data_IF_894966920961
#
_entry.id   IF_894966920961
#
_cell.length_a   1.000
_cell.length_b   1.000
_cell.length_c   1.000
_cell.angle_alpha   90.00
_cell.angle_beta   90.00
_cell.angle_gamma   90.00
#
_symmetry.space_group_name_H-M   'P 1'
#
loop_
_entity.id
_entity.type
_entity.pdbx_description
1 polymer ?
#
# COMPACT_ATOMS: atom_id res chain seq x y z
N UNK A 1 19.96 20.91 -4.74
CA UNK A 1 18.92 20.07 -4.20
C UNK A 1 18.19 19.21 -5.21
N UNK A 2 18.25 17.89 -4.74
CA UNK A 2 17.41 16.58 -5.41
C UNK A 2 17.27 15.49 -4.94
N UNK A 3 17.90 15.36 -3.92
CA UNK A 3 18.52 13.90 -3.58
C UNK A 3 17.67 13.35 -2.69
N UNK A 4 16.49 14.50 -1.91
CA UNK A 4 15.36 13.86 -1.22
C UNK A 4 14.01 13.10 -1.74
N UNK A 5 14.55 13.22 -2.90
CA UNK A 5 12.56 12.81 -3.93
C UNK A 5 13.34 11.15 -3.91
N UNK A 6 14.96 10.49 -4.06
CA UNK A 6 15.07 9.55 -3.98
C UNK A 6 14.76 8.47 -3.19
N UNK A 7 15.27 9.22 -1.75
CA UNK A 7 14.67 8.86 -1.08
C UNK A 7 13.02 8.26 -0.78
N UNK A 8 12.55 8.84 -1.48
CA UNK A 8 10.92 8.28 -1.31
C UNK A 8 10.58 6.96 -2.51
N UNK A 9 11.44 6.43 -3.23
CA UNK A 9 11.32 5.77 -4.41
C UNK A 9 11.63 4.15 -3.65
N UNK A 10 13.02 4.41 -2.59
CA UNK A 10 12.94 3.11 -1.86
C UNK A 10 11.93 3.01 -0.50
N UNK A 11 11.37 3.88 -0.32
CA UNK A 11 10.14 3.89 0.63
C UNK A 11 8.96 3.17 -0.13
N UNK A 12 8.85 3.79 -1.09
CA UNK A 12 7.80 2.75 -2.23
C UNK A 12 8.10 1.87 -2.54
N UNK A 13 8.89 1.22 -2.68
CA UNK A 13 9.52 -0.14 -3.43
C UNK A 13 9.09 -1.15 -2.50
N UNK A 14 9.50 -0.66 -1.10
CA UNK A 14 9.00 -1.58 -0.04
C UNK A 14 7.61 -1.35 0.95
N UNK A 15 6.66 -0.76 0.15
CA UNK A 15 4.80 -0.50 0.67
C UNK A 15 4.83 -1.80 0.30
N UNK A 16 4.66 -2.30 -1.04
CA UNK A 16 3.56 -3.45 -1.70
C UNK A 16 4.17 -4.65 -0.69
N UNK A 17 5.51 -5.33 0.40
CA UNK A 17 5.82 -6.08 1.41
C UNK A 17 5.24 -5.90 2.80
N UNK A 18 5.41 -4.49 2.80
CA UNK A 18 4.37 -4.33 4.29
C UNK A 18 3.02 -3.70 4.10
N UNK A 19 2.18 -3.99 2.93
CA UNK A 19 0.91 -4.00 2.76
C UNK A 19 0.63 -5.79 2.79
N UNK A 20 1.11 -6.27 2.00
CA UNK A 20 1.41 -7.90 1.96
C UNK A 20 1.24 -8.55 3.16
N UNK A 21 2.35 -7.90 4.55
CA UNK A 21 2.12 -8.01 5.82
C UNK A 21 1.01 -7.54 6.43
N UNK A 22 0.38 -6.15 6.23
CA UNK A 22 -0.46 -6.17 7.27
C UNK A 22 -1.71 -6.85 6.27
N UNK A 23 -2.04 -7.25 5.31
CA UNK A 23 -2.80 -8.38 5.26
C UNK A 23 -3.00 -9.73 5.19
N UNK A 24 -1.99 -10.14 5.20
CA UNK A 24 -1.24 -11.73 5.90
C UNK A 24 -1.30 -11.60 7.48
N UNK A 25 -0.96 -10.54 8.40
CA UNK A 25 -1.02 -10.99 9.66
C UNK A 25 -2.75 -10.73 10.08
N UNK A 26 -2.46 -11.65 11.36
CA UNK A 26 -3.85 -12.35 12.16
C UNK A 26 -4.03 -11.24 13.12
N UNK A 27 -3.43 -10.13 13.36
CA UNK A 27 -3.64 -9.13 14.51
C UNK A 27 -4.16 -7.63 13.69
N UNK A 28 -4.72 -8.33 12.60
CA UNK A 28 -5.41 -6.79 11.63
C UNK A 28 -6.43 -7.24 11.49
N UNK A 29 -7.70 -6.32 11.84
CA UNK A 29 -9.05 -6.57 11.58
C UNK A 29 -9.40 -7.01 10.04
N UNK A 30 -10.02 -7.76 10.19
CA UNK A 30 -10.81 -7.83 8.68
C UNK A 30 -11.44 -6.66 7.63
N UNK A 31 -11.86 -5.74 8.67
CA UNK A 31 -12.24 -4.45 8.40
C UNK A 31 -11.44 -3.72 7.78
N UNK A 32 -10.24 -3.38 8.28
CA UNK A 32 -8.88 -2.78 8.03
C UNK A 32 -8.63 -3.50 6.44
N UNK A 33 -8.58 -4.98 6.62
CA UNK A 33 -8.15 -5.42 5.21
C UNK A 33 -9.11 -5.10 4.10
N UNK A 34 -10.16 -5.41 4.52
CA UNK A 34 -11.07 -4.70 3.67
C UNK A 34 -11.26 -2.79 2.99
N UNK A 35 -10.62 -2.23 4.05
CA UNK A 35 -10.05 -0.86 3.23
C UNK A 35 -9.09 -0.54 2.16
N UNK A 36 -8.64 -1.91 2.02
CA UNK A 36 -7.37 -2.28 0.96
C UNK A 36 -8.59 -2.98 -0.02
N UNK A 37 -8.82 -4.00 0.12
CA UNK A 37 -9.41 -4.83 -0.68
C UNK A 37 -10.52 -4.45 -1.37
N UNK A 38 -11.25 -3.69 -0.67
CA UNK A 38 -12.71 -3.42 -1.77
C UNK A 38 -12.38 -2.02 -2.24
N UNK A 39 -11.26 -1.41 -2.56
CA UNK A 39 -11.15 -0.51 -3.82
C UNK A 39 -10.51 -1.01 -4.71
N UNK A 40 -9.69 -1.99 -4.50
CA UNK A 40 -8.96 -2.77 -5.48
C UNK A 40 -10.11 -3.78 -6.05
N UNK A 41 -10.92 -4.49 -5.77
CA UNK A 41 -11.95 -5.23 -5.92
C UNK A 41 -12.96 -4.52 -6.98
N UNK A 42 -13.48 -3.66 -6.38
CA UNK A 42 -14.69 -2.69 -6.99
C UNK A 42 -14.23 -1.74 -8.39
N UNK A 43 -12.41 -1.70 -8.29
CA UNK A 43 -11.84 -0.68 -9.71
C UNK A 43 -11.48 -2.48 -11.13
N UNK A 44 -11.70 -3.78 -10.19
CA UNK A 44 -11.34 -4.83 -10.65
C UNK A 44 -12.71 -5.21 -11.55
N UNK A 45 -14.30 -4.87 -11.03
CA UNK A 45 -15.36 -4.92 -11.30
C UNK A 45 -15.91 -3.77 -12.02
N UNK A 46 -15.41 -2.71 -12.12
CA UNK A 46 -15.56 -1.92 -12.69
C UNK A 46 -15.59 -1.61 -14.28
N UNK A 47 -14.02 -1.75 -14.33
CA UNK A 47 -13.59 -2.26 -16.09
C UNK A 47 -14.93 -3.09 -16.99
N UNK A 48 -15.78 -3.96 -16.84
CA UNK A 48 -17.06 -4.46 -17.15
C UNK A 48 -18.24 -3.22 -17.71
N UNK A 49 -17.78 -2.17 -17.15
CA UNK A 49 -18.91 -1.25 -17.69
C UNK A 49 -18.02 0.15 -18.13
N UNK A 50 -16.54 0.16 -18.45
CA UNK A 50 -16.08 1.24 -19.68
C UNK A 50 -14.81 0.45 -19.96
N UNK A 51 -15.32 0.27 -21.70
CA UNK A 51 -13.76 -0.19 -22.47
C UNK A 51 -13.26 1.22 -22.40
N UNK A 52 -11.97 0.97 -22.49
CA UNK A 52 -11.04 2.25 -23.22
C UNK A 52 -10.34 2.65 -21.66
N UNK A 53 -9.97 2.34 -20.85
CA UNK A 53 -8.94 2.66 -19.60
C UNK A 53 -7.51 2.01 -19.94
N UNK A 54 -6.79 2.68 -20.23
CA UNK A 54 -5.92 1.44 -20.78
C UNK A 54 -4.32 1.75 -19.89
N UNK A 55 -4.46 2.74 -18.85
CA UNK A 55 -3.34 3.38 -17.86
C UNK A 55 -4.10 4.25 -16.60
N UNK A 56 -4.33 3.70 -15.70
CA UNK A 56 -4.68 4.02 -13.99
C UNK A 56 -4.22 3.56 -12.99
N UNK A 57 -4.20 2.13 -13.51
CA UNK A 57 -4.41 1.18 -12.11
C UNK A 57 -2.98 1.58 -11.21
N UNK A 58 -2.27 1.44 -11.92
CA UNK A 58 -0.19 1.27 -11.00
C UNK A 58 -0.48 2.96 -10.07
N UNK A 59 -0.85 3.86 -10.72
CA UNK A 59 -0.61 5.11 -10.10
C UNK A 59 -1.79 5.22 -8.49
N UNK A 60 -3.30 4.76 -8.61
CA UNK A 60 -3.96 4.82 -8.11
C UNK A 60 -3.70 3.29 -6.69
N UNK A 61 -3.24 2.32 -7.28
CA UNK A 61 -3.03 1.25 -6.70
C UNK A 61 -1.67 2.15 -5.65
N UNK A 62 -0.27 2.75 -6.11
CA UNK A 62 0.47 3.33 -5.22
C UNK A 62 0.29 3.90 -4.38
N UNK A 63 -0.73 5.02 -4.89
CA UNK A 63 -1.44 5.88 -3.64
C UNK A 63 -2.53 5.39 -2.83
N UNK A 64 -3.23 4.92 -3.08
CA UNK A 64 -4.04 3.46 -2.39
C UNK A 64 -3.17 3.15 -0.98
N UNK A 65 -2.14 2.13 -2.11
CA UNK A 65 -1.14 1.48 -0.82
C UNK A 65 -0.56 2.40 -0.53
N UNK A 66 0.20 3.36 -0.68
CA UNK A 66 0.83 4.84 0.50
C UNK A 66 0.01 5.14 2.00
N UNK A 67 -1.63 5.67 0.93
CA UNK A 67 -2.24 6.20 2.16
C UNK A 67 -2.68 4.65 3.25
N UNK A 68 -2.80 3.37 2.72
CA UNK A 68 -3.36 2.44 3.67
C UNK A 68 -2.32 2.07 4.43
N UNK A 69 -1.09 1.45 4.13
CA UNK A 69 0.41 1.72 4.89
C UNK A 69 0.60 2.83 6.08
N UNK A 70 0.15 4.32 5.52
CA UNK A 70 0.20 5.31 6.50
C UNK A 70 -0.44 5.18 7.24
N UNK A 71 -1.40 4.27 7.61
CA UNK A 71 -2.74 4.16 8.28
C UNK A 71 -2.73 3.00 9.19
N UNK A 72 -1.95 2.10 8.79
CA UNK A 72 -1.58 0.98 9.54
C UNK A 72 -0.48 0.97 10.41
N UNK A 73 0.56 1.51 10.05
CA UNK A 73 1.29 1.82 10.62
C UNK A 73 1.00 2.86 11.86
N UNK A 74 0.27 3.41 11.74
CA UNK A 74 -0.64 4.13 13.29
C UNK A 74 -1.84 3.87 14.20
N UNK A 75 -2.28 2.57 13.23
CA UNK A 75 -3.39 1.64 13.98
C UNK A 75 -2.35 0.76 14.85
N UNK A 76 -1.42 0.19 14.09
CA UNK A 76 -1.03 -1.29 14.64
C UNK A 76 0.57 -0.54 14.53
N UNK A 77 1.08 0.08 15.55
CA UNK A 77 2.46 -0.04 15.96
C UNK A 77 3.63 -1.04 16.61
N UNK A 78 2.58 -2.14 16.33
CA UNK A 78 3.27 -3.09 16.73
C UNK A 78 3.79 -4.33 16.08
N UNK A 79 2.87 -4.33 14.86
CA UNK A 79 3.03 -5.01 13.52
C UNK A 79 4.25 -4.10 12.59
N UNK A 80 4.91 -3.73 13.03
CA UNK A 80 6.21 -2.84 12.21
C UNK A 80 6.96 -3.40 11.88
N UNK A 81 7.94 -3.26 10.42
CA UNK A 81 8.39 -4.42 9.99
C UNK A 81 10.23 -3.84 10.62
N UNK A 82 11.02 -4.08 10.74
CA UNK A 82 12.19 -3.81 11.47
C UNK A 82 12.64 -2.95 10.31
N UNK A 83 13.26 -1.54 10.45
CA UNK A 83 13.76 -0.75 9.70
C UNK A 83 15.09 -1.58 8.96
N UNK A 84 14.68 -2.18 7.56
CA UNK A 84 15.99 -3.39 6.93
C UNK A 84 16.81 -1.74 6.50
N UNK A 85 17.86 -2.10 7.22
CA UNK A 85 19.58 -0.99 6.67
C UNK A 85 19.85 0.35 6.93
N UNK A 86 19.86 0.54 8.16
CA UNK A 86 21.05 1.15 8.38
C UNK A 86 22.04 1.06 10.17
N UNK A 87 23.02 0.32 9.56
CA UNK A 87 24.35 -0.14 10.18
C UNK A 87 24.02 0.90 10.96
N UNK A 88 23.96 0.93 12.27
CA UNK A 88 24.75 1.75 13.23
C UNK A 88 26.36 1.65 13.36
#
# INVERSE_FOLDING_TARGET
MKWRKLMSLRRLSHMPGQCWMYLSSPQVSLVDKLLFVVPVVLYWVLPDVMPFVPIDDIGVTLIVMGWYVTRMERKYPSIKMPPSGGKR
#
